data_IF_669643440178
#
_entry.id   IF_669643440178
#
_cell.length_a   1.000
_cell.length_b   1.000
_cell.length_c   1.000
_cell.angle_alpha   90.00
_cell.angle_beta   90.00
_cell.angle_gamma   90.00
#
_symmetry.space_group_name_H-M   'P 1'
#
loop_
_entity.id
_entity.type
_entity.pdbx_description
1 polymer ?
#
# COMPACT_ATOMS: atom_id res chain seq x y z
N UNK A 1 -0.62 40.31 7.35
CA UNK A 1 -1.46 39.71 6.18
C UNK A 1 -2.42 38.92 6.45
N UNK A 2 -3.60 39.02 5.78
CA UNK A 2 -5.24 38.52 5.90
C UNK A 2 -4.69 36.99 6.47
N UNK A 3 -4.33 36.28 5.91
CA UNK A 3 -4.00 34.86 5.93
C UNK A 3 -3.34 34.46 7.20
N UNK A 4 -2.62 35.22 7.46
CA UNK A 4 -1.55 35.02 9.10
C UNK A 4 -2.74 34.96 10.14
N UNK A 5 -3.82 35.50 10.09
CA UNK A 5 -5.01 36.40 11.21
C UNK A 5 -6.02 34.82 10.63
N UNK A 6 -6.46 34.46 9.37
CA UNK A 6 -7.67 33.75 9.43
C UNK A 6 -7.28 32.16 9.58
N UNK A 7 -5.98 31.95 9.43
CA UNK A 7 -5.68 30.27 8.50
C UNK A 7 -5.24 30.03 10.10
N UNK A 8 -4.97 30.40 11.29
CA UNK A 8 -4.58 29.64 12.05
C UNK A 8 -6.40 29.82 13.13
N UNK A 9 -7.31 30.22 12.72
CA UNK A 9 -8.84 30.35 13.66
C UNK A 9 -9.74 29.13 12.62
N UNK A 10 -9.34 29.18 11.36
CA UNK A 10 -10.05 28.21 10.87
C UNK A 10 -9.35 26.31 10.95
N UNK A 11 -7.74 26.13 11.45
CA UNK A 11 -7.18 25.21 11.45
C UNK A 11 -7.86 23.99 11.95
N UNK A 12 -8.49 24.78 13.20
CA UNK A 12 -8.90 23.45 14.21
C UNK A 12 -9.96 22.85 13.29
N UNK A 13 -10.54 23.45 12.29
CA UNK A 13 -12.26 23.00 11.79
C UNK A 13 -12.57 21.68 11.12
N UNK A 14 -12.82 20.50 11.95
CA UNK A 14 -12.94 19.62 11.11
C UNK A 14 -13.06 19.25 9.63
N UNK A 15 -14.12 19.84 9.09
CA UNK A 15 -14.43 20.06 7.79
C UNK A 15 -13.44 20.22 6.88
N UNK A 16 -12.67 20.70 7.32
CA UNK A 16 -11.11 21.50 6.88
C UNK A 16 -9.58 20.72 6.52
N UNK A 17 -9.82 20.11 5.68
CA UNK A 17 -8.55 19.27 5.17
C UNK A 17 -7.24 19.71 4.83
N UNK A 18 -7.45 20.66 3.90
CA UNK A 18 -6.34 21.39 2.93
C UNK A 18 -6.90 22.92 2.71
N UNK A 19 -5.55 23.55 2.93
CA UNK A 19 -5.31 25.24 2.61
C UNK A 19 -4.13 25.14 2.03
N UNK A 20 -4.37 25.83 0.59
CA UNK A 20 -3.71 26.25 -0.61
C UNK A 20 -3.73 28.24 -0.33
N UNK A 21 -2.31 28.56 0.04
CA UNK A 21 -1.99 29.83 0.07
C UNK A 21 -1.42 30.30 -1.11
N UNK A 22 -2.80 31.60 -1.88
CA UNK A 22 -1.96 32.08 -3.26
C UNK A 22 -1.29 33.15 -2.64
N UNK A 23 -0.40 33.77 -2.90
CA UNK A 23 0.17 35.05 -3.04
C UNK A 23 1.12 35.69 -3.36
N UNK A 24 1.40 37.05 -3.57
CA UNK A 24 2.77 37.55 -4.37
C UNK A 24 3.62 37.41 -3.93
N UNK A 25 3.81 37.50 -2.62
CA UNK A 25 4.91 36.72 -1.76
C UNK A 25 5.43 35.94 -0.83
N UNK A 26 5.79 35.20 -1.73
CA UNK A 26 5.74 33.84 -0.86
C UNK A 26 6.63 33.60 0.56
N UNK A 27 7.67 34.21 0.42
CA UNK A 27 8.73 33.87 1.53
C UNK A 27 7.81 34.16 3.14
N UNK A 28 7.49 35.74 2.54
CA UNK A 28 6.47 36.13 3.97
C UNK A 28 5.72 35.53 4.52
N UNK A 29 5.24 34.49 3.86
CA UNK A 29 4.07 33.78 3.97
C UNK A 29 4.27 32.50 4.85
N UNK A 30 5.26 31.56 3.90
CA UNK A 30 5.67 30.42 4.24
C UNK A 30 6.20 30.30 5.34
N UNK A 31 7.33 31.58 6.57
CA UNK A 31 7.27 31.03 7.60
C UNK A 31 6.20 30.49 8.34
N UNK A 32 5.44 31.24 8.89
CA UNK A 32 3.64 31.35 9.33
C UNK A 32 3.06 29.71 8.91
N UNK A 33 2.86 29.46 7.38
CA UNK A 33 1.62 28.67 6.76
C UNK A 33 2.94 27.05 7.24
N UNK A 34 4.33 27.19 7.42
CA UNK A 34 4.71 25.86 7.39
C UNK A 34 4.50 25.37 8.85
N UNK A 35 3.80 26.26 9.94
CA UNK A 35 3.77 26.08 11.43
C UNK A 35 2.03 25.16 11.23
N UNK A 36 1.47 25.27 10.08
CA UNK A 36 -0.13 25.12 10.36
C UNK A 36 -0.08 23.61 9.40
N UNK A 37 -0.73 22.69 10.21
CA UNK A 37 -0.45 20.88 9.67
C UNK A 37 -1.47 21.52 8.45
N UNK A 38 -2.56 21.67 7.97
CA UNK A 38 -3.41 21.28 6.87
C UNK A 38 -2.93 22.77 5.70
N UNK A 39 -1.80 23.47 6.09
CA UNK A 39 -1.51 24.10 4.65
C UNK A 39 -0.64 23.39 3.95
N UNK A 40 -0.70 23.07 2.83
CA UNK A 40 -0.46 22.35 1.70
C UNK A 40 1.13 22.89 0.78
N UNK A 41 0.71 24.05 0.80
CA UNK A 41 1.84 25.32 0.19
C UNK A 41 1.37 26.36 0.25
N UNK A 42 2.62 27.87 -0.31
CA UNK A 42 2.12 28.56 -0.85
C UNK A 42 2.49 28.85 -1.73
N UNK A 43 2.11 29.47 -2.46
CA UNK A 43 1.95 29.63 -3.91
C UNK A 43 2.10 31.02 -4.46
N UNK A 44 2.72 31.50 -5.77
CA UNK A 44 2.79 32.78 -6.63
C UNK A 44 2.06 32.30 -7.83
N UNK A 45 2.01 31.46 -8.30
CA UNK A 45 1.43 31.04 -9.49
C UNK A 45 0.23 30.17 -9.69
N UNK A 46 -0.72 30.08 -10.01
CA UNK A 46 -1.80 29.12 -10.36
C UNK A 46 -2.18 28.00 -10.65
N UNK A 47 -0.99 27.85 -11.84
CA UNK A 47 -0.77 26.14 -12.06
C UNK A 47 -0.02 25.35 -11.12
N UNK A 48 1.30 25.43 -10.13
CA UNK A 48 1.48 24.80 -9.23
C UNK A 48 0.06 24.57 -8.27
N UNK A 49 -0.98 25.45 -8.04
CA UNK A 49 -2.10 25.11 -6.99
C UNK A 49 -3.11 24.39 -7.70
N UNK A 50 -2.98 23.92 -9.28
CA UNK A 50 -3.93 23.12 -9.76
C UNK A 50 -3.20 21.79 -9.67
N UNK A 51 -2.19 21.97 -10.10
CA UNK A 51 -1.04 20.82 -9.85
C UNK A 51 -1.58 19.71 -8.62
N UNK A 52 -1.09 20.89 -7.44
CA UNK A 52 -1.21 20.29 -6.00
C UNK A 52 -2.55 19.30 -5.59
N UNK A 53 -3.56 20.70 -6.42
CA UNK A 53 -5.53 19.88 -6.51
C UNK A 53 -5.49 18.74 -6.79
N UNK A 54 -4.54 18.43 -7.82
CA UNK A 54 -5.00 17.56 -8.79
C UNK A 54 -4.46 16.04 -8.32
N UNK A 55 -3.39 16.11 -7.09
CA UNK A 55 -2.27 15.19 -7.02
C UNK A 55 -3.52 14.73 -4.88
N UNK A 56 -3.83 15.91 -5.10
CA UNK A 56 -4.95 15.71 -3.44
C UNK A 56 -6.40 15.14 -3.81
N UNK A 57 -6.54 15.70 -5.14
CA UNK A 57 -7.83 14.57 -5.49
C UNK A 57 -7.76 13.58 -5.68
N UNK A 58 -6.59 13.31 -6.38
CA UNK A 58 -6.43 11.61 -6.60
C UNK A 58 -5.96 11.15 -5.32
N UNK A 59 -5.95 11.12 -4.20
CA UNK A 59 -5.04 10.70 -3.30
C UNK A 59 -6.75 10.64 -2.07
N UNK A 60 -7.83 11.69 -2.54
CA UNK A 60 -8.94 11.74 -1.88
C UNK A 60 -9.39 10.27 -2.92
N UNK A 61 -9.55 10.54 -4.12
CA UNK A 61 -9.70 9.27 -5.08
C UNK A 61 -9.64 7.88 -4.49
N UNK A 62 -8.50 7.66 -4.37
CA UNK A 62 -8.23 6.37 -3.80
C UNK A 62 -8.12 6.14 -2.28
N UNK A 63 -8.36 7.55 -1.27
CA UNK A 63 -8.62 7.18 0.07
C UNK A 63 -10.48 6.64 0.21
N UNK A 64 -10.88 7.18 -0.90
CA UNK A 64 -12.51 7.28 -1.41
C UNK A 64 -12.75 6.21 -2.49
N UNK A 65 -12.17 5.30 -2.83
CA UNK A 65 -12.28 4.48 -3.87
C UNK A 65 -14.45 3.91 -3.30
N UNK A 66 -14.74 4.79 -3.76
CA UNK A 66 -16.40 4.11 -3.47
C UNK A 66 -16.25 2.59 -3.85
N UNK A 67 -16.66 1.26 -3.45
CA UNK A 67 -17.31 0.33 -3.98
C UNK A 67 -18.47 0.60 -5.03
N UNK A 68 -17.90 1.30 -6.36
CA UNK A 68 -19.30 0.99 -6.92
C UNK A 68 -18.91 -0.29 -7.89
N UNK A 69 -19.90 -0.95 -7.55
CA UNK A 69 -20.21 -2.01 -7.81
C UNK A 69 -21.47 -1.45 -9.18
N UNK A 70 -20.22 -1.86 -9.99
CA UNK A 70 -21.02 -2.01 -11.07
C UNK A 70 -20.28 -3.21 -11.92
N UNK A 71 -21.46 -4.07 -12.24
CA UNK A 71 -20.88 -5.35 -11.80
C UNK A 71 -20.52 -6.07 -13.59
N UNK A 72 -19.68 -5.48 -13.72
CA UNK A 72 -18.75 -5.69 -15.07
C UNK A 72 -17.03 -5.86 -14.89
N UNK A 73 -16.68 -5.74 -13.54
CA UNK A 73 -15.22 -5.67 -13.63
C UNK A 73 -14.70 -6.78 -12.35
N UNK A 74 -15.26 -8.08 -12.63
CA UNK A 74 -14.92 -9.08 -11.82
C UNK A 74 -13.59 -9.08 -11.69
N UNK A 75 -12.57 -8.71 -12.58
CA UNK A 75 -11.27 -8.98 -11.81
C UNK A 75 -11.00 -8.11 -10.71
N UNK A 76 -11.88 -6.49 -10.42
CA UNK A 76 -11.62 -6.29 -9.47
C UNK A 76 -11.91 -6.48 -8.44
N UNK A 77 -13.42 -7.19 -8.76
CA UNK A 77 -13.61 -8.04 -7.03
C UNK A 77 -13.20 -9.76 -6.42
N UNK A 78 -12.29 -10.23 -7.69
CA UNK A 78 -11.30 -11.32 -7.39
C UNK A 78 -10.30 -10.97 -7.25
N UNK A 79 -9.41 -9.31 -6.99
CA UNK A 79 -8.38 -9.11 -7.10
C UNK A 79 -8.80 -8.36 -5.17
N UNK A 80 -9.97 -7.98 -4.93
CA UNK A 80 -9.86 -7.35 -3.62
C UNK A 80 -10.45 -8.86 -2.33
N UNK A 81 -11.07 -9.95 -3.54
CA UNK A 81 -11.63 -11.26 -2.11
C UNK A 81 -9.59 -11.41 -2.05
N UNK A 82 -9.33 -11.64 -3.21
CA UNK A 82 -7.82 -12.02 -3.02
C UNK A 82 -6.65 -11.38 -1.97
N UNK A 83 -6.73 -9.91 -1.97
CA UNK A 83 -6.08 -9.09 -1.01
C UNK A 83 -6.69 -9.31 -0.12
N UNK A 84 -7.92 -9.17 0.43
CA UNK A 84 -8.40 -9.54 2.10
C UNK A 84 -8.24 -10.80 2.47
N UNK A 85 -8.29 -12.14 1.86
CA UNK A 85 -8.22 -13.44 2.23
C UNK A 85 -6.17 -13.48 2.36
N UNK A 86 -5.43 -12.99 1.51
CA UNK A 86 -4.22 -12.58 1.81
C UNK A 86 -3.58 -11.86 3.16
N UNK A 87 -4.62 -11.23 3.20
CA UNK A 87 -4.43 -10.10 4.73
C UNK A 87 -4.74 -10.77 5.70
N UNK A 88 -5.86 -11.56 6.10
CA UNK A 88 -6.54 -13.34 7.08
C UNK A 88 -5.09 -13.75 7.47
N UNK A 89 -5.05 -14.75 6.41
CA UNK A 89 -3.89 -15.39 6.79
C UNK A 89 -2.71 -15.08 7.85
N UNK A 90 -2.84 -15.71 8.71
CA UNK A 90 -2.16 -15.52 10.08
C UNK A 90 -0.53 -16.00 9.61
N UNK A 91 0.86 -15.11 9.22
CA UNK A 91 1.93 -14.94 8.83
C UNK A 91 2.59 -16.15 10.06
N UNK A 92 2.33 -17.38 9.96
CA UNK A 92 3.15 -18.35 11.15
C UNK A 92 3.72 -19.08 10.31
N UNK A 93 4.58 -18.51 9.66
CA UNK A 93 5.71 -19.02 8.31
C UNK A 93 6.46 -20.66 9.20
N UNK A 94 6.74 -20.93 10.81
CA UNK A 94 7.12 -22.33 11.11
C UNK A 94 6.28 -23.34 11.31
N UNK A 95 4.72 -23.09 11.17
CA UNK A 95 3.85 -24.15 11.29
C UNK A 95 3.20 -24.07 9.79
N UNK A 96 3.23 -23.21 9.17
CA UNK A 96 2.73 -23.06 7.54
C UNK A 96 4.18 -24.70 6.95
N UNK A 97 5.38 -23.91 6.98
CA UNK A 97 6.43 -24.56 6.50
C UNK A 97 6.30 -26.23 6.72
N UNK A 98 6.28 -26.31 8.22
CA UNK A 98 6.31 -27.88 8.63
C UNK A 98 5.18 -28.64 8.13
N UNK A 99 3.77 -27.81 8.18
CA UNK A 99 2.46 -28.43 7.40
C UNK A 99 2.66 -29.05 5.92
N UNK A 100 3.24 -27.82 5.04
CA UNK A 100 4.15 -28.10 4.00
C UNK A 100 4.96 -29.44 3.56
N UNK A 101 5.79 -29.66 4.70
CA UNK A 101 7.00 -30.41 4.40
C UNK A 101 5.97 -31.97 4.72
N UNK A 102 5.50 -31.76 5.56
CA UNK A 102 4.22 -33.27 6.04
C UNK A 102 3.48 -33.77 5.24
N UNK A 103 3.00 -32.83 4.43
CA UNK A 103 1.75 -32.58 3.17
C UNK A 103 3.23 -33.14 1.91
N UNK A 104 4.02 -32.51 2.00
CA UNK A 104 4.93 -33.35 0.80
C UNK A 104 5.72 -34.94 1.21
N UNK A 105 6.05 -34.96 2.58
CA UNK A 105 6.07 -36.61 2.62
C UNK A 105 5.41 -37.43 2.45
N UNK A 106 4.08 -36.97 2.47
CA UNK A 106 2.87 -37.90 1.94
C UNK A 106 2.70 -38.20 0.58
N UNK A 107 3.30 -37.68 -0.59
CA UNK A 107 3.45 -37.42 -1.63
C UNK A 107 4.50 -38.89 -2.42
N UNK A 108 4.30 -40.05 -3.05
CA UNK A 108 5.30 -40.72 -3.65
C UNK A 108 6.23 -40.69 -4.22
N UNK A 109 6.21 -38.75 -5.05
CA UNK A 109 7.23 -38.40 -6.13
C UNK A 109 8.03 -37.53 -5.98
N UNK A 110 7.79 -36.87 -4.75
CA UNK A 110 8.92 -35.79 -4.06
C UNK A 110 10.68 -36.63 -3.56
N UNK A 111 11.04 -36.20 -3.98
CA UNK A 111 12.19 -36.84 -3.29
C UNK A 111 13.06 -36.04 -1.58
N UNK A 112 13.07 -36.88 -0.83
CA UNK A 112 13.23 -36.34 0.58
C UNK A 112 14.59 -35.72 0.79
N UNK A 113 15.20 -35.82 0.08
CA UNK A 113 16.70 -34.93 -0.25
C UNK A 113 16.54 -33.68 0.00
N UNK A 114 15.30 -33.45 -1.34
CA UNK A 114 14.76 -32.08 -1.68
C UNK A 114 13.65 -31.60 -0.45
N UNK A 115 12.72 -32.48 -0.02
CA UNK A 115 11.93 -31.95 1.34
C UNK A 115 12.97 -31.58 2.50
N UNK A 116 14.11 -32.64 2.92
CA UNK A 116 14.72 -31.60 3.77
C UNK A 116 15.13 -30.63 3.41
N UNK A 117 15.76 -30.21 2.62
CA UNK A 117 16.64 -28.82 1.66
C UNK A 117 15.38 -27.74 2.48
N UNK A 118 14.07 -27.57 1.97
CA UNK A 118 12.97 -26.95 2.05
C UNK A 118 12.89 -26.78 3.61
N UNK A 119 12.98 -27.93 4.83
CA UNK A 119 12.63 -27.41 5.94
C UNK A 119 13.63 -26.99 6.67
N UNK A 120 14.86 -27.48 6.06
CA UNK A 120 16.38 -26.69 7.18
C UNK A 120 16.22 -25.33 6.43
N UNK A 121 16.52 -25.34 5.34
CA UNK A 121 16.84 -24.26 4.43
C UNK A 121 15.71 -23.32 4.08
N UNK A 122 14.26 -22.94 4.35
CA UNK A 122 13.23 -22.20 3.86
C UNK A 122 13.48 -20.97 4.16
N UNK A 123 14.26 -20.45 5.11
CA UNK A 123 14.31 -19.01 5.87
C UNK A 123 15.35 -18.31 5.02
N UNK A 124 16.51 -19.50 4.47
CA UNK A 124 17.99 -18.70 4.06
C UNK A 124 17.56 -18.40 3.12
N UNK A 125 16.33 -18.18 1.81
CA UNK A 125 16.21 -17.82 1.02
C UNK A 125 14.55 -17.14 1.44
N UNK A 126 14.44 -16.36 -0.36
CA UNK A 126 12.78 -15.78 -0.58
C UNK A 126 12.16 -16.63 -1.23
N UNK A 127 11.01 -16.66 -1.03
CA UNK A 127 9.70 -17.25 -1.56
C UNK A 127 9.87 -16.90 -2.88
N UNK A 128 10.11 -16.31 -3.59
CA UNK A 128 10.65 -16.10 -5.23
C UNK A 128 11.71 -17.09 -5.62
N UNK A 129 12.88 -17.24 -4.77
CA UNK A 129 14.16 -17.98 -4.97
C UNK A 129 13.43 -19.35 -4.49
N UNK A 130 12.61 -19.77 -4.16
CA UNK A 130 11.93 -21.39 -4.17
C UNK A 130 11.33 -21.74 -5.04
N UNK A 131 10.51 -20.81 -5.50
CA UNK A 131 9.86 -20.74 -6.84
C UNK A 131 10.57 -20.78 -8.08
N UNK A 132 11.96 -20.57 -8.18
CA UNK A 132 12.62 -20.45 -9.76
C UNK A 132 13.89 -21.44 -9.56
N UNK A 133 13.94 -21.67 -8.32
CA UNK A 133 14.98 -22.56 -8.18
C UNK A 133 14.67 -24.19 -8.64
N UNK A 134 15.56 -24.96 -8.88
CA UNK A 134 15.25 -26.34 -9.01
C UNK A 134 15.50 -27.03 -8.32
N UNK A 135 13.56 -26.95 -7.87
CA UNK A 135 13.26 -27.89 -6.20
C UNK A 135 11.86 -28.32 -6.61
N UNK A 136 11.12 -29.11 -5.83
CA UNK A 136 9.88 -29.81 -6.32
C UNK A 136 8.83 -28.59 -6.02
N UNK A 137 9.22 -27.55 -5.64
CA UNK A 137 8.15 -26.34 -5.14
C UNK A 137 7.23 -25.61 -6.23
N UNK A 138 8.64 -25.27 -7.74
CA UNK A 138 7.96 -25.41 -9.05
C UNK A 138 6.76 -25.99 -9.54
N UNK A 139 7.31 -27.39 -9.91
CA UNK A 139 6.39 -28.29 -10.43
C UNK A 139 5.57 -28.13 -9.79
N UNK A 140 5.23 -28.98 -8.49
CA UNK A 140 4.27 -28.75 -7.24
C UNK A 140 2.98 -27.57 -7.45
N UNK A 141 3.80 -26.76 -7.53
CA UNK A 141 2.62 -25.23 -7.32
C UNK A 141 2.01 -24.83 -8.92
N UNK A 142 2.84 -25.43 -9.87
CA UNK A 142 1.96 -25.09 -11.39
C UNK A 142 1.28 -26.22 -11.88
N UNK A 143 0.86 -27.38 -10.93
CA UNK A 143 -0.05 -28.69 -11.61
C UNK A 143 -1.18 -28.15 -11.31
#
# INVERSE_FOLDING_TARGET
>A
SLGRQIVPEIEALPQLEAIYVFCGNQSVHEQWAKKISKVKGVYTKIEPICQALEIDRQRCDQAMIPISFNGRDALFMYTQLLKEALLEIEDDDVKSIKDLVEYCRLQDDIDEGQIRKVENEYRDHTPIWWYTAETFIYPMLNR
#
